data_IF_827364955848
#
_entry.id   IF_827364955848
#
_cell.length_a   1.000
_cell.length_b   1.000
_cell.length_c   1.000
_cell.angle_alpha   90.00
_cell.angle_beta   90.00
_cell.angle_gamma   90.00
#
_symmetry.space_group_name_H-M   'P 1'
#
loop_
_entity.id
_entity.type
_entity.pdbx_description
1 polymer ?
#
# COMPACT_ATOMS: atom_id res chain seq x y z
N UNK A 1 -9.76 -2.28 13.39
CA UNK A 1 -9.70 -3.75 12.85
C UNK A 1 -8.41 -3.38 13.64
N UNK A 2 -7.14 -4.67 13.60
CA UNK A 2 -6.08 -5.27 14.03
C UNK A 2 -5.37 -4.57 12.91
N UNK A 3 -4.46 -3.20 13.09
CA UNK A 3 -2.91 -3.23 12.22
C UNK A 3 -2.00 -3.69 12.12
N UNK A 4 -1.01 -4.43 11.83
CA UNK A 4 -0.04 -4.70 11.56
C UNK A 4 0.87 -3.76 11.31
N UNK A 5 1.83 -3.53 11.71
CA UNK A 5 3.41 -2.56 11.24
C UNK A 5 4.62 -3.11 11.55
N UNK A 6 5.25 -3.27 10.52
CA UNK A 6 6.57 -4.06 10.88
C UNK A 6 7.42 -2.91 9.89
N UNK A 7 8.95 -2.83 10.44
CA UNK A 7 10.10 -1.88 9.90
C UNK A 7 10.95 -2.62 10.45
N UNK A 8 11.97 -2.63 9.37
CA UNK A 8 13.61 -3.67 9.56
C UNK A 8 14.42 -3.04 8.36
N UNK A 9 15.81 -2.71 8.68
CA UNK A 9 16.92 -2.48 8.09
C UNK A 9 17.00 -3.99 7.44
N UNK A 10 17.69 -3.36 5.82
CA UNK A 10 18.46 -4.76 5.34
C UNK A 10 19.19 -3.87 3.90
N UNK A 11 20.75 -4.17 4.39
CA UNK A 11 21.84 -3.52 3.53
C UNK A 11 20.94 -1.61 3.68
N UNK A 12 21.47 -1.15 2.62
CA UNK A 12 20.99 0.20 2.30
C UNK A 12 19.43 0.56 2.16
N UNK A 13 18.72 -0.08 2.66
CA UNK A 13 16.93 -0.32 2.27
C UNK A 13 16.47 -0.33 4.00
N UNK A 14 15.47 0.14 3.84
CA UNK A 14 14.25 0.69 4.79
C UNK A 14 13.31 -0.42 4.06
N UNK A 15 12.84 -1.65 4.63
CA UNK A 15 11.44 -2.14 4.90
C UNK A 15 10.61 -1.84 5.32
N UNK A 16 9.03 -1.35 5.47
CA UNK A 16 7.97 -1.03 5.80
C UNK A 16 7.35 -1.65 5.13
N UNK A 17 6.18 -2.42 6.35
CA UNK A 17 5.32 -3.50 5.95
C UNK A 17 3.73 -2.50 6.56
N UNK A 18 2.34 -2.62 6.31
CA UNK A 18 1.37 -2.17 6.55
C UNK A 18 0.76 -3.16 5.95
N UNK A 19 0.15 -3.68 7.36
CA UNK A 19 -1.08 -4.94 6.71
C UNK A 19 -2.27 -4.77 7.71
N UNK A 20 -3.61 -5.32 7.31
CA UNK A 20 -5.07 -4.42 8.15
C UNK A 20 -5.64 -6.01 6.89
N UNK A 21 -6.71 -6.52 8.01
CA UNK A 21 -7.85 -7.66 7.58
C UNK A 21 -8.42 -7.06 6.38
N UNK A 22 -9.28 -7.25 5.42
CA UNK A 22 -9.96 -6.69 4.64
C UNK A 22 -11.00 -7.70 3.97
N UNK A 23 -12.21 -7.32 3.81
CA UNK A 23 -13.00 -8.05 2.42
C UNK A 23 -11.35 -8.48 1.06
N UNK A 24 -11.97 -9.38 0.46
CA UNK A 24 -11.73 -9.97 -0.94
C UNK A 24 -11.30 -8.82 -2.03
N UNK A 25 -9.99 -8.32 -2.23
CA UNK A 25 -10.04 -7.57 -2.96
C UNK A 25 -9.08 -8.79 -4.48
N UNK A 26 -9.45 -8.47 -5.50
CA UNK A 26 -9.60 -8.92 -6.73
C UNK A 26 -8.01 -8.56 -7.23
N UNK A 27 -7.13 -9.79 -8.30
CA UNK A 27 -6.16 -9.29 -8.77
C UNK A 27 -6.16 -7.75 -10.08
N UNK A 28 -7.36 -7.89 -10.41
CA UNK A 28 -7.42 -6.53 -11.25
C UNK A 28 -7.89 -5.25 -10.18
N UNK A 29 -8.36 -5.26 -9.19
CA UNK A 29 -8.84 -4.23 -8.25
C UNK A 29 -7.17 -3.91 -7.69
N UNK A 30 -6.71 -4.79 -7.64
CA UNK A 30 -5.14 -4.52 -6.96
C UNK A 30 -3.71 -3.80 -7.91
N UNK A 31 -4.14 -4.47 -9.09
CA UNK A 31 -3.73 -3.56 -10.55
C UNK A 31 -3.81 -1.97 -10.51
N UNK A 32 -4.76 -1.24 -10.35
CA UNK A 32 -5.27 -0.62 -10.44
C UNK A 32 -5.88 0.53 -8.71
N UNK A 33 -5.52 0.00 -8.11
CA UNK A 33 -5.35 0.38 -6.21
C UNK A 33 -4.49 1.76 -6.05
N UNK A 34 -3.70 1.93 -7.18
CA UNK A 34 -2.88 3.11 -7.27
C UNK A 34 -3.28 4.26 -8.17
N UNK A 35 -4.16 4.04 -8.78
CA UNK A 35 -4.66 4.85 -9.49
C UNK A 35 -5.45 6.28 -9.09
N UNK A 36 -5.62 6.89 -9.46
CA UNK A 36 -5.98 8.39 -8.97
C UNK A 36 -7.66 8.20 -8.78
N UNK A 37 -8.34 8.33 -7.78
CA UNK A 37 -9.40 8.18 -7.34
C UNK A 37 -10.03 6.79 -7.25
N UNK A 38 -9.08 5.84 -7.29
CA UNK A 38 -9.56 4.49 -7.12
C UNK A 38 -9.68 4.52 -5.33
N UNK A 39 -10.79 3.75 -5.10
CA UNK A 39 -11.81 3.59 -4.06
C UNK A 39 -13.03 2.23 -4.73
N UNK A 40 -12.67 1.43 -2.84
CA UNK A 40 -13.89 0.41 -3.63
C UNK A 40 -15.45 0.99 -3.05
N UNK A 41 -16.24 0.51 -4.24
CA UNK A 41 -17.72 1.28 -3.29
C UNK A 41 -18.18 1.71 -2.35
N UNK A 42 -17.42 0.54 -1.09
CA UNK A 42 -17.99 0.82 0.18
C UNK A 42 -17.38 2.40 0.48
N UNK A 43 -15.85 2.61 -0.02
CA UNK A 43 -15.25 3.41 0.97
C UNK A 43 -15.79 4.92 -0.03
N UNK A 44 -16.50 4.99 -1.13
CA UNK A 44 -16.65 6.05 -1.61
C UNK A 44 -17.33 7.24 -1.11
N UNK A 45 -17.97 7.23 0.40
CA UNK A 45 -18.08 8.23 1.44
C UNK A 45 -17.55 8.81 1.91
N UNK A 46 -16.43 7.86 2.55
CA UNK A 46 -14.84 8.10 3.36
C UNK A 46 -13.79 8.97 2.70
N UNK A 47 -13.40 8.42 1.99
CA UNK A 47 -12.34 8.92 1.23
C UNK A 47 -12.34 9.33 -0.34
N UNK A 48 -11.43 10.15 -0.84
CA UNK A 48 -11.43 10.24 -1.70
C UNK A 48 -10.48 9.90 -2.82
N UNK A 49 -10.44 8.60 -2.52
CA UNK A 49 -8.98 7.90 -3.75
C UNK A 49 -7.95 8.13 -3.88
N UNK A 50 -7.08 9.31 -2.91
CA UNK A 50 -6.00 9.93 -2.97
C UNK A 50 -4.69 9.22 -2.61
N UNK A 51 -4.81 8.77 -1.56
CA UNK A 51 -3.83 8.34 -0.68
C UNK A 51 -3.16 7.56 -1.06
N UNK A 52 -3.44 6.45 -1.74
CA UNK A 52 -1.81 5.23 -2.39
C UNK A 52 -1.69 6.15 -3.60
N UNK A 53 -2.14 6.46 -4.23
CA UNK A 53 -1.90 7.26 -5.84
C UNK A 53 -0.69 8.00 -5.24
N UNK A 54 -0.86 9.12 -4.26
CA UNK A 54 0.06 10.10 -3.52
C UNK A 54 1.52 9.62 -2.72
N UNK A 55 1.17 8.30 -1.76
CA UNK A 55 1.87 8.14 -1.27
C UNK A 55 3.04 7.40 -2.32
N UNK A 56 2.35 6.44 -3.66
CA UNK A 56 3.28 5.82 -4.64
C UNK A 56 4.19 6.88 -5.57
N UNK A 57 3.17 8.08 -5.57
CA UNK A 57 4.32 9.35 -6.30
C UNK A 57 5.54 10.12 -5.23
N UNK A 58 5.29 9.62 -3.60
CA UNK A 58 5.98 9.86 -3.05
C UNK A 58 7.71 9.01 -2.47
N UNK A 59 7.08 7.64 -2.68
CA UNK A 59 7.99 6.70 -2.38
C UNK A 59 8.66 6.47 -4.10
N UNK A 60 8.36 6.71 -5.42
CA UNK A 60 9.08 7.14 -6.09
C UNK A 60 10.18 7.43 -6.33
N UNK A 61 9.55 9.13 -6.10
CA UNK A 61 10.19 10.29 -5.87
C UNK A 61 11.69 10.08 -5.15
N UNK A 62 11.54 9.87 -4.16
CA UNK A 62 12.85 9.28 -3.20
C UNK A 62 13.14 8.20 -3.47
N UNK A 63 13.33 7.71 -5.11
CA UNK A 63 14.02 6.13 -5.18
C UNK A 63 13.77 5.26 -5.02
N UNK A 64 12.60 5.22 -3.92
CA UNK A 64 11.98 4.18 -2.91
C UNK A 64 11.13 2.53 -4.31
N UNK A 65 10.58 2.13 -3.50
CA UNK A 65 9.63 0.63 -4.26
C UNK A 65 8.19 0.70 -3.10
N UNK A 66 7.53 0.37 -3.89
CA UNK A 66 6.07 0.07 -3.32
C UNK A 66 5.11 -0.51 -4.03
N UNK A 67 5.04 -1.58 -3.09
CA UNK A 67 3.87 -2.60 -3.64
C UNK A 67 2.57 -3.20 -2.59
N UNK A 68 1.59 -3.85 -3.63
CA UNK A 68 0.37 -4.45 -2.59
C UNK A 68 0.12 -5.71 -3.10
N UNK A 69 -0.41 -6.20 -2.18
CA UNK A 69 -0.88 -7.81 -1.92
C UNK A 69 -2.28 -7.87 -1.17
N UNK A 70 -3.02 -9.19 -1.72
CA UNK A 70 -3.78 -9.56 -0.86
C UNK A 70 -3.90 -11.18 -0.46
N UNK A 71 -3.60 -11.52 0.44
CA UNK A 71 -3.45 -12.80 0.60
C UNK A 71 -4.24 -13.30 2.15
N UNK A 72 -5.45 -14.49 2.30
CA UNK A 72 -5.88 -14.93 3.35
C UNK A 72 -6.28 -14.14 3.89
N UNK A 73 -7.22 -12.78 3.69
CA UNK A 73 -7.95 -11.95 4.05
C UNK A 73 -7.70 -10.81 4.30
N UNK A 74 -6.13 -10.88 4.62
CA UNK A 74 -5.15 -9.57 4.97
C UNK A 74 -4.86 -9.05 3.67
N UNK A 75 -5.19 -7.17 3.70
CA UNK A 75 -4.22 -6.49 2.56
C UNK A 75 -2.93 -6.62 3.28
N UNK A 76 -2.12 -6.09 2.04
CA UNK A 76 -0.97 -5.93 2.43
C UNK A 76 0.19 -4.45 1.73
N UNK A 77 0.45 -3.32 2.02
CA UNK A 77 1.25 -2.57 1.74
C UNK A 77 2.37 -2.39 2.33
N UNK A 78 3.67 -2.99 0.89
CA UNK A 78 4.64 -3.19 1.47
C UNK A 78 5.70 -2.04 0.84
N UNK A 79 6.42 -1.40 1.10
CA UNK A 79 7.71 -0.06 1.07
C UNK A 79 9.12 0.07 1.34
N UNK A 80 9.73 -0.23 0.43
CA UNK A 80 11.13 -0.08 0.37
C UNK A 80 11.85 1.26 -0.16
N UNK A 81 12.78 1.53 0.88
CA UNK A 81 13.14 2.83 0.93
C UNK A 81 14.55 3.01 1.15
N UNK A 82 15.59 3.64 0.21
CA UNK A 82 17.03 3.53 0.44
C UNK A 82 17.25 4.54 1.33
N UNK A 83 18.19 3.54 2.24
CA UNK A 83 19.04 4.40 3.62
C UNK A 83 20.18 5.56 2.94
N UNK A 84 20.17 6.41 3.30
CA UNK A 84 20.71 7.97 3.38
C UNK A 84 22.19 7.47 3.93
#
# INVERSE_FOLDING_TARGET
GDIMFYMWGESEYCHIQISNPSDYISDEELKSIFDLFYTKDEARTKSSGIGLYATRKLVIQISGDIQVNYEAGIFTVSIKLPLI
#
